data_IF_083030074624
#
_entry.id   IF_083030074624
#
_cell.length_a   1.000
_cell.length_b   1.000
_cell.length_c   1.000
_cell.angle_alpha   90.00
_cell.angle_beta   90.00
_cell.angle_gamma   90.00
#
_symmetry.space_group_name_H-M   'P 1'
#
loop_
_entity.id
_entity.type
_entity.pdbx_description
1 polymer ?
#
# COMPACT_ATOMS: atom_id res chain seq x y z
N UNK A 1 -0.32 -34.29 -0.41
CA UNK A 1 -0.69 -33.99 0.81
C UNK A 1 0.14 -32.42 0.96
N UNK A 2 0.27 -31.79 0.52
CA UNK A 2 1.06 -30.17 1.00
C UNK A 2 0.58 -29.51 1.98
N UNK A 3 0.80 -29.30 3.07
CA UNK A 3 0.72 -28.51 3.84
C UNK A 3 1.86 -28.06 4.32
N UNK A 4 1.88 -26.63 4.60
CA UNK A 4 2.35 -25.39 5.02
C UNK A 4 3.27 -25.07 4.16
N UNK A 5 2.91 -24.12 3.99
CA UNK A 5 3.65 -22.56 3.56
C UNK A 5 2.27 -21.35 3.66
N UNK A 6 1.48 -21.43 4.51
CA UNK A 6 0.36 -20.26 5.06
C UNK A 6 1.17 -19.46 5.93
N UNK A 7 2.15 -18.92 5.32
CA UNK A 7 2.59 -17.70 5.74
C UNK A 7 1.55 -16.88 5.25
N UNK A 8 1.18 -15.72 6.07
CA UNK A 8 0.27 -14.69 5.49
C UNK A 8 1.51 -13.72 4.99
N UNK A 9 2.01 -13.50 3.67
CA UNK A 9 2.44 -12.64 2.76
C UNK A 9 2.28 -11.46 3.42
N UNK A 10 2.16 -10.92 4.49
CA UNK A 10 1.79 -9.89 5.06
C UNK A 10 3.22 -8.80 4.78
N UNK A 11 2.75 -8.43 3.87
CA UNK A 11 4.06 -6.77 3.19
C UNK A 11 3.61 -5.66 3.92
N UNK A 12 4.75 -5.19 5.12
CA UNK A 12 4.28 -3.79 5.81
C UNK A 12 5.32 -2.95 5.03
N UNK A 13 5.07 -1.39 4.80
CA UNK A 13 5.74 -0.68 4.14
C UNK A 13 5.18 1.19 4.99
N UNK A 14 5.80 1.33 4.84
CA UNK A 14 5.95 3.10 6.00
C UNK A 14 5.89 3.65 4.75
N UNK A 15 4.49 4.56 4.68
CA UNK A 15 3.82 5.76 4.04
C UNK A 15 4.26 6.97 4.47
N UNK A 16 3.72 7.54 3.19
CA UNK A 16 3.92 9.51 3.91
C UNK A 16 2.56 10.03 3.34
N UNK A 17 2.25 10.55 4.42
CA UNK A 17 0.67 11.58 4.55
C UNK A 17 0.99 13.25 4.25
N UNK A 18 0.25 13.46 3.80
CA UNK A 18 0.49 15.28 3.07
C UNK A 18 -1.00 15.24 3.14
N UNK A 19 -1.59 16.46 3.99
CA UNK A 19 -2.91 17.03 3.53
C UNK A 19 -2.80 18.14 2.50
N UNK A 20 -3.20 18.04 1.44
CA UNK A 20 -3.33 18.76 0.18
C UNK A 20 -4.74 20.04 0.59
N UNK A 21 -4.51 20.92 0.69
CA UNK A 21 -5.17 22.21 0.63
C UNK A 21 -6.12 22.60 -0.43
N UNK A 22 -5.85 22.02 -1.76
CA UNK A 22 -6.73 22.18 -2.85
C UNK A 22 -7.96 21.99 -2.37
N UNK A 23 -8.64 22.60 -3.46
CA UNK A 23 -10.42 22.04 -3.55
C UNK A 23 -10.77 21.04 -4.73
N UNK A 24 -11.41 20.16 -4.28
CA UNK A 24 -11.67 19.59 -3.00
C UNK A 24 -10.58 19.44 -1.97
N UNK A 25 -10.37 19.86 -0.66
CA UNK A 25 -9.40 19.38 0.20
C UNK A 25 -9.30 17.69 0.46
N UNK A 26 -7.92 16.87 0.16
CA UNK A 26 -7.74 15.29 0.29
C UNK A 26 -6.36 15.15 1.07
N UNK A 27 -6.37 14.44 1.90
CA UNK A 27 -4.85 13.45 2.20
C UNK A 27 -4.58 12.82 0.91
N UNK A 28 -3.10 13.28 1.02
CA UNK A 28 -2.50 12.29 -0.18
C UNK A 28 -1.27 11.09 0.40
N UNK A 29 -1.10 10.12 0.18
CA UNK A 29 -0.66 9.00 0.48
C UNK A 29 0.62 8.72 -0.61
N UNK A 30 1.61 8.72 -0.06
CA UNK A 30 2.65 8.20 -1.21
C UNK A 30 3.68 7.29 0.00
N UNK A 31 4.70 6.22 -1.53
CA UNK A 31 5.76 5.45 -0.46
C UNK A 31 6.94 5.54 -1.32
N UNK A 32 8.18 6.32 -0.63
CA UNK A 32 9.21 6.02 -1.13
C UNK A 32 10.02 4.96 -1.74
N UNK A 33 9.14 3.62 -0.82
CA UNK A 33 9.93 2.19 -1.58
C UNK A 33 9.09 1.58 -2.83
N UNK A 34 7.74 2.19 -2.71
CA UNK A 34 7.23 1.84 -3.81
C UNK A 34 7.20 3.21 -5.14
N UNK A 35 8.23 3.22 -5.65
CA UNK A 35 8.04 4.47 -6.97
C UNK A 35 6.69 4.12 -7.82
N UNK A 36 5.81 5.55 -8.15
CA UNK A 36 4.79 5.39 -8.64
C UNK A 36 3.76 5.33 -7.38
N UNK A 37 4.05 4.99 -6.96
CA UNK A 37 2.87 4.92 -5.76
C UNK A 37 1.94 5.92 -5.29
N UNK A 38 1.02 6.39 -5.78
CA UNK A 38 0.09 7.60 -5.09
C UNK A 38 -1.15 7.56 -5.26
N UNK A 39 -1.67 8.05 -4.18
CA UNK A 39 -3.06 7.85 -3.65
C UNK A 39 -3.75 9.00 -2.97
N UNK A 40 -4.98 8.78 -2.80
CA UNK A 40 -5.76 10.34 -2.12
C UNK A 40 -6.75 9.63 -1.55
N UNK A 41 -7.30 10.45 -0.26
CA UNK A 41 -8.72 10.25 0.19
C UNK A 41 -9.18 11.80 0.98
N UNK A 42 -10.47 11.46 1.22
CA UNK A 42 -11.29 12.80 1.90
C UNK A 42 -10.59 12.88 3.39
N UNK A 43 -10.34 11.23 4.02
CA UNK A 43 -10.07 11.53 4.81
C UNK A 43 -8.62 10.56 4.96
N UNK A 44 -7.87 10.31 5.90
CA UNK A 44 -6.90 9.96 6.35
C UNK A 44 -6.99 8.48 6.16
N UNK A 45 -8.20 7.87 7.08
CA UNK A 45 -8.83 6.31 6.83
C UNK A 45 -8.49 5.52 5.31
N UNK A 46 -9.48 6.67 4.65
CA UNK A 46 -9.59 6.43 3.14
C UNK A 46 -8.72 6.24 2.21
N UNK A 47 -7.76 7.41 2.21
CA UNK A 47 -6.05 7.45 1.72
C UNK A 47 -4.94 6.82 2.03
N UNK A 48 -5.90 5.92 2.95
CA UNK A 48 -4.72 4.78 3.66
C UNK A 48 -5.67 3.21 2.90
N UNK A 49 -6.53 3.22 2.98
CA UNK A 49 -7.40 2.55 2.31
C UNK A 49 -6.92 1.85 0.76
N UNK A 50 -7.01 3.38 0.39
CA UNK A 50 -6.83 3.67 -1.32
C UNK A 50 -5.50 3.03 -1.72
N UNK A 51 -4.05 3.31 -0.64
CA UNK A 51 -3.04 2.77 -0.74
C UNK A 51 -2.61 1.21 -0.39
N UNK A 52 -3.37 0.81 0.84
CA UNK A 52 -3.31 -0.60 0.45
C UNK A 52 -3.48 -1.83 -0.85
N UNK A 53 -4.90 -1.04 -1.57
CA UNK A 53 -5.00 -1.40 -2.96
C UNK A 53 -4.10 -1.32 -3.97
N UNK A 54 -3.40 -0.16 -3.66
CA UNK A 54 -2.36 0.56 -4.96
C UNK A 54 -1.03 -0.35 -4.73
N UNK A 55 -1.06 -0.84 -3.56
CA UNK A 55 0.50 -1.44 -2.67
C UNK A 55 0.44 -2.41 -3.55
N UNK A 56 -0.77 -3.55 -2.89
CA UNK A 56 -1.16 -4.61 -3.48
C UNK A 56 -1.36 -5.08 -4.97
N UNK A 57 -2.12 -3.93 -5.45
CA UNK A 57 -2.05 -4.32 -7.09
C UNK A 57 -0.56 -3.79 -7.57
N UNK A 58 0.12 -3.04 -7.41
CA UNK A 58 1.41 -3.30 -7.89
C UNK A 58 2.46 -4.15 -7.66
N UNK A 59 2.68 -4.83 -5.90
CA UNK A 59 2.74 -5.86 -5.75
C UNK A 59 2.93 -7.41 -6.33
N UNK A 60 2.01 -7.09 -6.94
CA UNK A 60 0.91 -8.47 -7.51
C UNK A 60 1.81 -8.69 -8.83
N UNK A 61 2.19 -7.43 -9.88
CA UNK A 61 2.60 -7.36 -11.14
C UNK A 61 4.41 -7.12 -11.19
N UNK A 62 4.73 -7.48 -9.94
CA UNK A 62 6.15 -6.71 -9.73
C UNK A 62 7.05 -7.53 -8.70
N UNK A 63 8.44 -7.61 -8.94
CA UNK A 63 9.57 -8.05 -8.10
C UNK A 63 9.08 -6.87 -6.75
N UNK A 64 9.08 -7.64 -5.13
CA UNK A 64 9.02 -6.61 -4.23
C UNK A 64 10.17 -5.63 -4.25
N UNK A 65 9.87 -4.19 -4.17
CA UNK A 65 11.00 -3.23 -3.87
C UNK A 65 11.21 -3.73 -2.78
N UNK A 66 13.02 -2.99 -2.68
CA UNK A 66 13.72 -3.18 -1.26
C UNK A 66 12.93 -2.24 -0.60
N UNK A 67 12.83 -2.51 0.23
CA UNK A 67 12.51 -1.50 1.85
C UNK A 67 13.71 -0.86 2.25
N UNK A 68 13.53 0.60 2.08
CA UNK A 68 14.52 1.99 2.23
C UNK A 68 14.63 1.72 4.04
N UNK A 69 16.33 2.07 4.73
CA UNK A 69 16.15 2.00 6.03
C UNK A 69 15.38 3.12 6.92
N UNK A 70 14.10 3.12 7.48
CA UNK A 70 13.48 3.81 8.02
C UNK A 70 14.03 5.39 8.79
N UNK A 71 15.45 5.31 9.36
CA UNK A 71 15.85 5.92 9.68
C UNK A 71 16.95 6.93 8.50
N UNK A 72 16.90 6.59 7.71
CA UNK A 72 17.12 7.79 6.51
C UNK A 72 16.28 8.56 5.64
N UNK A 73 15.08 8.66 6.55
CA UNK A 73 14.20 9.45 5.86
C UNK A 73 13.93 10.91 6.42
N UNK A 74 13.96 12.29 5.68
CA UNK A 74 13.75 13.12 5.82
C UNK A 74 12.35 13.25 6.15
N UNK A 75 11.37 13.86 7.08
CA UNK A 75 10.34 14.40 6.97
C UNK A 75 10.10 15.80 6.98
N UNK A 76 9.53 16.17 5.60
CA UNK A 76 9.21 17.86 5.82
C UNK A 76 8.04 18.10 6.70
N UNK A 77 8.05 19.27 6.83
CA UNK A 77 6.95 19.93 7.72
C UNK A 77 5.73 19.91 6.95
N UNK A 78 4.68 18.82 8.26
CA UNK A 78 3.22 18.79 7.68
C UNK A 78 3.24 17.13 7.05
N UNK A 79 4.61 16.92 6.98
CA UNK A 79 3.90 15.41 6.28
C UNK A 79 3.88 14.29 8.08
N UNK A 80 3.48 13.40 7.66
CA UNK A 80 3.25 12.17 8.96
C UNK A 80 3.19 11.32 8.20
N UNK A 81 3.58 9.86 9.03
CA UNK A 81 3.86 8.86 8.77
C UNK A 81 3.28 8.06 9.50
N UNK A 82 3.02 6.47 8.61
CA UNK A 82 2.23 5.35 8.53
C UNK A 82 3.06 4.18 8.13
N UNK A 83 2.53 3.18 8.94
CA UNK A 83 2.95 1.28 8.73
C UNK A 83 1.64 0.60 7.98
N UNK A 84 1.84 0.56 7.27
CA UNK A 84 0.76 -0.13 6.43
C UNK A 84 1.03 -1.70 5.89
N UNK A 85 0.23 -2.49 6.65
CA UNK A 85 0.14 -4.39 5.99
C UNK A 85 -0.90 -4.41 5.09
N UNK A 86 -0.43 -5.13 3.67
CA UNK A 86 -0.76 -5.90 3.15
C UNK A 86 -1.16 -6.96 3.27
N UNK A 87 -2.09 -7.99 3.72
CA UNK A 87 -2.45 -9.06 3.45
C UNK A 87 -2.41 -10.05 2.20
N UNK A 88 -1.06 -9.93 1.14
CA UNK A 88 -1.45 -10.78 -0.30
C UNK A 88 -2.43 -11.87 -0.30
N UNK A 89 -2.03 -13.05 0.17
CA UNK A 89 -2.75 -14.04 0.43
C UNK A 89 -4.82 -13.50 0.17
N UNK A 90 -4.80 -12.74 1.15
CA UNK A 90 -6.35 -12.49 1.25
C UNK A 90 -6.61 -11.56 0.29
N UNK A 91 -5.82 -10.60 -0.56
CA UNK A 91 -6.19 -9.99 -1.47
C UNK A 91 -6.18 -10.18 -2.55
N UNK A 92 -5.26 -11.55 -2.93
CA UNK A 92 -5.45 -11.99 -4.12
C UNK A 92 -6.46 -12.80 -4.44
N UNK A 93 -6.79 -13.90 -3.14
CA UNK A 93 -8.28 -14.21 -2.97
C UNK A 93 -9.50 -13.42 -3.52
N UNK A 94 -9.88 -12.63 -2.80
CA UNK A 94 -10.57 -11.48 -3.20
C UNK A 94 -10.76 -10.89 -4.45
N UNK A 95 -9.87 -11.02 -5.06
CA UNK A 95 -9.38 -9.97 -6.32
C UNK A 95 -8.89 -11.19 -7.36
N UNK A 96 -9.21 -12.04 -7.84
CA UNK A 96 -8.67 -13.12 -8.62
C UNK A 96 -9.94 -13.61 -8.77
N UNK A 97 -10.07 -13.05 -10.67
CA UNK A 97 -11.12 -13.42 -11.67
C UNK A 97 -11.69 -14.89 -11.44
N UNK A 98 -12.37 -15.39 -10.95
CA UNK A 98 -12.68 -16.51 -11.26
C UNK A 98 -13.39 -16.82 -12.47
N UNK A 99 -12.67 -17.24 -13.75
CA UNK A 99 -12.98 -17.55 -15.04
C UNK A 99 -13.23 -18.67 -14.41
N UNK A 100 -14.43 -19.11 -15.06
CA UNK A 100 -15.37 -20.76 -14.91
C UNK A 100 -15.07 -20.77 -16.19
N UNK A 101 -14.37 -21.66 -16.99
CA UNK A 101 -13.99 -21.99 -17.73
C UNK A 101 -15.31 -23.27 -18.01
N UNK A 102 -16.49 -23.46 -19.58
CA UNK A 102 -17.60 -24.33 -19.13
C UNK A 102 -17.07 -25.74 -19.37
#
# INVERSE_FOLDING_TARGET
MELLLNYTHNIVYKLNIERRKAMPPAYVVTSPNVQGMFTDGETISEALENAKDALATILTNRKRPVVQDPREWALEKKQQTAWVSVNMTRWLNEHKKTVRSK
#
